data_IF_444445911620
#
_entry.id   IF_444445911620
#
_cell.length_a   1.000
_cell.length_b   1.000
_cell.length_c   1.000
_cell.angle_alpha   90.00
_cell.angle_beta   90.00
_cell.angle_gamma   90.00
#
_symmetry.space_group_name_H-M   'P 1'
#
loop_
_entity.id
_entity.type
_entity.pdbx_description
1 polymer ?
#
# COMPACT_ATOMS: atom_id res chain seq x y z
N UNK A 1 9.01 -10.38 -13.65
CA UNK A 1 8.43 -9.51 -13.09
C UNK A 1 7.42 -9.74 -12.07
N UNK A 2 7.71 -9.14 -10.47
CA UNK A 2 7.17 -9.57 -9.47
C UNK A 2 5.65 -8.63 -10.25
N UNK A 3 3.93 -9.16 -10.21
CA UNK A 3 2.78 -9.04 -10.53
C UNK A 3 2.57 -8.98 -8.53
N UNK A 4 1.78 -7.94 -8.59
CA UNK A 4 1.73 -7.87 -6.80
C UNK A 4 -0.02 -8.43 -6.88
N UNK A 5 -0.65 -9.00 -5.84
CA UNK A 5 -1.82 -9.68 -5.40
C UNK A 5 -2.17 -8.94 -4.35
N UNK A 6 -3.70 -8.81 -4.63
CA UNK A 6 -4.81 -7.92 -3.76
C UNK A 6 -5.88 -8.51 -3.52
N UNK A 7 -6.39 -8.43 -2.30
CA UNK A 7 -7.62 -8.78 -2.10
C UNK A 7 -8.73 -7.73 -2.84
N UNK A 8 -9.69 -7.97 -3.47
CA UNK A 8 -10.84 -7.10 -4.57
C UNK A 8 -11.15 -6.01 -3.41
N UNK A 9 -11.49 -5.88 -2.27
CA UNK A 9 -12.01 -4.96 -1.09
C UNK A 9 -11.36 -5.33 0.22
N UNK A 10 -11.20 -4.40 0.81
CA UNK A 10 -11.42 -4.64 2.39
C UNK A 10 -12.43 -3.33 3.28
N UNK A 11 -13.27 -4.05 4.05
CA UNK A 11 -14.08 -2.95 4.91
C UNK A 11 -13.83 -2.97 6.42
N UNK A 12 -14.42 -1.86 6.93
CA UNK A 12 -14.11 -1.93 8.36
C UNK A 12 -14.78 -0.58 9.13
N UNK A 13 -15.31 -0.66 10.24
CA UNK A 13 -16.23 0.46 10.63
C UNK A 13 -15.64 2.06 10.91
N UNK A 14 -16.27 2.86 10.49
CA UNK A 14 -15.18 4.52 11.68
C UNK A 14 -14.49 4.32 12.82
N UNK A 15 -13.63 5.13 12.89
CA UNK A 15 -12.87 4.95 14.09
C UNK A 15 -11.91 3.22 14.49
N UNK A 16 -12.46 2.06 13.05
CA UNK A 16 -11.85 1.02 14.16
C UNK A 16 -10.33 1.17 12.98
N UNK A 17 -9.51 -0.23 12.90
CA UNK A 17 -8.37 -0.44 11.96
C UNK A 17 -8.82 -1.35 10.98
N UNK A 18 -8.25 -1.07 9.57
CA UNK A 18 -8.45 -2.31 8.53
C UNK A 18 -6.93 -2.21 7.90
N UNK A 19 -6.52 -3.54 7.46
CA UNK A 19 -5.27 -3.90 7.08
C UNK A 19 -5.42 -4.52 5.77
N UNK A 20 -5.19 -4.09 4.74
CA UNK A 20 -4.50 -3.93 3.35
C UNK A 20 -3.69 -4.86 3.39
N UNK A 21 -3.57 -5.91 2.49
CA UNK A 21 -2.57 -6.96 2.34
C UNK A 21 -2.11 -6.70 0.49
N UNK A 22 -1.13 -6.29 0.32
CA UNK A 22 -0.06 -6.33 -1.03
C UNK A 22 0.87 -8.17 -1.02
N UNK A 23 0.62 -9.06 -1.90
CA UNK A 23 1.20 -10.30 -2.02
C UNK A 23 2.17 -10.36 -3.18
N UNK A 24 3.64 -10.38 -3.20
CA UNK A 24 4.50 -10.75 -4.24
C UNK A 24 4.58 -12.13 -4.78
N UNK A 25 5.04 -12.13 -5.86
CA UNK A 25 4.89 -13.13 -6.67
C UNK A 25 6.05 -14.01 -6.12
N UNK A 26 6.36 -15.60 -6.01
CA UNK A 26 7.51 -15.85 -5.07
C UNK A 26 8.96 -15.67 -5.92
N UNK A 27 9.93 -16.05 -4.67
CA UNK A 27 11.35 -14.94 -5.61
C UNK A 27 11.04 -13.96 -5.30
N UNK A 28 10.27 -12.99 -4.57
CA UNK A 28 10.22 -11.34 -4.28
C UNK A 28 10.23 -11.16 -2.89
N UNK A 29 10.82 -11.82 -2.29
CA UNK A 29 10.38 -11.74 -0.20
C UNK A 29 11.31 -10.67 -0.10
N UNK A 30 12.40 -10.55 -1.14
CA UNK A 30 13.06 -9.26 -0.79
C UNK A 30 12.38 -7.99 -1.09
N UNK A 31 11.42 -7.59 -2.13
CA UNK A 31 11.74 -6.56 -2.70
C UNK A 31 10.45 -5.46 -2.01
N UNK A 32 10.46 -4.10 -1.73
CA UNK A 32 9.65 -3.75 -1.68
C UNK A 32 8.20 -2.90 -2.66
N UNK A 33 7.28 -2.39 -1.86
CA UNK A 33 5.99 -2.05 -2.50
C UNK A 33 5.95 -0.46 -2.45
N UNK A 34 5.55 0.38 -3.21
CA UNK A 34 4.95 1.38 -3.15
C UNK A 34 3.10 1.55 -3.01
N UNK A 35 2.84 2.01 -1.64
CA UNK A 35 1.36 2.09 -1.56
C UNK A 35 0.79 3.54 -2.20
N UNK A 36 -0.48 3.66 -2.53
CA UNK A 36 -1.03 4.59 -3.36
C UNK A 36 -2.76 4.41 -3.23
N UNK A 37 -3.20 5.46 -2.91
CA UNK A 37 -4.54 5.93 -2.75
C UNK A 37 -5.19 6.87 -3.84
N UNK A 38 -6.77 6.20 -4.41
CA UNK A 38 -6.83 7.05 -5.39
C UNK A 38 -8.45 7.39 -5.32
N UNK A 39 -8.83 8.23 -4.33
CA UNK A 39 -10.44 9.01 -4.83
C UNK A 39 -10.86 9.04 -5.76
N UNK A 40 -12.15 8.95 -5.91
CA UNK A 40 -12.90 9.01 -7.15
C UNK A 40 -12.62 10.64 -7.80
N UNK A 41 -12.34 10.45 -9.20
CA UNK A 41 -12.02 11.50 -9.85
C UNK A 41 -10.74 12.50 -9.30
N UNK A 42 -9.83 11.77 -8.89
CA UNK A 42 -8.09 12.08 -8.39
C UNK A 42 -7.36 11.54 -9.03
N UNK A 43 -6.31 11.52 -9.41
CA UNK A 43 -4.98 10.88 -9.88
C UNK A 43 -4.74 10.21 -8.45
N UNK A 44 -3.61 9.02 -8.71
CA UNK A 44 -2.55 8.54 -7.47
C UNK A 44 -2.31 9.23 -6.32
N UNK A 45 -2.38 9.14 -5.18
CA UNK A 45 -1.82 10.06 -4.09
C UNK A 45 -0.62 8.53 -3.59
N UNK A 46 0.71 9.28 -3.27
CA UNK A 46 1.53 8.44 -2.72
C UNK A 46 1.58 8.48 -1.24
N UNK A 47 1.09 6.87 -0.81
CA UNK A 47 1.06 6.84 0.90
C UNK A 47 2.67 6.81 1.45
N UNK A 48 2.93 5.57 1.20
CA UNK A 48 4.23 5.10 1.26
C UNK A 48 5.44 3.96 1.09
N UNK A 49 6.08 4.02 1.07
CA UNK A 49 7.59 2.47 0.17
C UNK A 49 7.64 1.65 2.16
N UNK A 50 6.93 0.22 1.40
CA UNK A 50 7.41 -0.44 2.47
C UNK A 50 8.73 -1.43 1.89
N UNK A 51 9.43 -1.83 2.69
CA UNK A 51 10.42 -2.30 2.46
C UNK A 51 10.32 -3.85 2.69
N UNK A 52 11.44 -4.75 2.86
CA UNK A 52 10.59 -6.30 2.91
C UNK A 52 11.22 -6.70 4.36
N UNK A 53 12.27 -5.63 4.91
CA UNK A 53 12.39 -5.71 6.72
C UNK A 53 11.38 -5.01 7.61
N UNK A 54 10.39 -4.51 7.16
CA UNK A 54 9.34 -3.78 7.46
C UNK A 54 9.45 -2.19 7.94
N UNK A 55 10.76 -1.93 7.66
CA UNK A 55 10.59 -0.59 7.78
C UNK A 55 9.94 0.13 6.22
N UNK A 56 9.11 1.38 6.43
CA UNK A 56 8.76 2.05 5.62
C UNK A 56 9.20 3.88 5.26
N UNK A 57 8.92 4.23 4.36
CA UNK A 57 9.01 5.72 3.91
C UNK A 57 7.83 6.26 3.75
N UNK A 58 7.14 7.01 4.35
CA UNK A 58 5.91 7.58 4.61
C UNK A 58 6.05 8.92 3.99
N UNK A 59 4.67 8.77 3.17
CA UNK A 59 4.83 10.57 1.93
C UNK A 59 4.59 11.35 2.88
N UNK A 60 5.01 12.77 2.40
CA UNK A 60 4.02 13.62 3.13
C UNK A 60 3.26 14.11 3.18
N UNK A 61 2.85 14.89 4.15
CA UNK A 61 1.23 14.98 4.59
C UNK A 61 0.42 13.82 4.65
N UNK A 62 0.94 12.86 4.69
CA UNK A 62 0.24 11.42 4.91
C UNK A 62 0.47 11.22 7.18
N UNK A 63 -1.06 10.90 7.32
CA UNK A 63 -1.46 10.96 8.54
C UNK A 63 -0.82 9.86 9.10
N UNK A 64 -0.75 9.99 10.60
CA UNK A 64 0.25 9.28 11.22
C UNK A 64 -0.30 7.98 11.69
N UNK A 65 -1.84 7.73 11.79
CA UNK A 65 -2.79 6.84 11.67
C UNK A 65 -2.60 5.51 9.76
N UNK A 66 -1.76 5.75 9.26
CA UNK A 66 -1.25 4.95 8.32
C UNK A 66 0.12 4.52 8.67
N UNK A 67 0.03 3.32 8.96
CA UNK A 67 1.59 2.36 9.28
C UNK A 67 1.78 1.40 8.30
N UNK A 68 3.30 1.12 7.99
CA UNK A 68 2.98 -0.50 7.01
C UNK A 68 3.83 -1.48 7.64
N UNK A 69 3.91 -2.88 8.01
CA UNK A 69 4.28 -4.01 8.05
C UNK A 69 4.50 -4.77 7.28
N UNK A 70 5.55 -5.80 7.21
CA UNK A 70 5.85 -7.11 6.02
C UNK A 70 5.89 -8.27 6.84
N UNK A 71 5.87 -9.34 5.96
CA UNK A 71 6.20 -10.54 6.29
C UNK A 71 6.08 -11.58 5.47
N UNK A 72 6.99 -11.82 4.87
CA UNK A 72 7.93 -13.24 3.72
C UNK A 72 7.57 -12.06 2.55
N UNK A 73 6.35 -12.63 1.66
CA UNK A 73 6.26 -12.06 0.11
C UNK A 73 5.05 -10.57 0.51
N UNK A 74 4.39 -10.61 1.73
CA UNK A 74 3.43 -10.15 2.25
C UNK A 74 4.10 -8.37 2.63
N UNK A 75 3.40 -7.56 1.94
CA UNK A 75 3.15 -6.22 2.53
C UNK A 75 2.30 -5.31 3.04
N UNK A 76 1.85 -5.05 4.19
CA UNK A 76 0.59 -4.56 4.65
C UNK A 76 0.59 -3.04 4.99
N UNK A 77 -0.67 -2.40 4.12
CA UNK A 77 -1.06 -1.39 5.00
C UNK A 77 -2.02 -1.40 6.32
N UNK A 78 -1.62 -0.44 7.06
CA UNK A 78 -2.84 -0.49 8.03
C UNK A 78 -3.34 0.96 8.21
N UNK A 79 -4.57 1.16 8.39
CA UNK A 79 -4.71 2.10 8.21
C UNK A 79 -5.91 2.09 10.12
N UNK A 80 -5.54 3.25 11.18
CA UNK A 80 -5.99 3.28 12.20
C UNK A 80 -6.89 3.86 12.23
N UNK A 81 -8.22 4.23 13.02
CA UNK A 81 -8.65 4.93 13.56
C UNK A 81 -9.30 5.62 12.30
N UNK A 82 -10.13 4.80 11.57
CA UNK A 82 -10.68 4.72 9.75
C UNK A 82 -11.32 5.56 9.44
N UNK A 83 -11.48 6.81 8.53
CA UNK A 83 -12.42 8.23 8.21
C UNK A 83 -12.92 7.99 7.46
N UNK A 84 -13.75 8.66 6.80
CA UNK A 84 -14.79 8.49 5.50
C UNK A 84 -13.94 9.13 4.24
N UNK A 85 -13.15 10.04 5.19
CA UNK A 85 -11.83 10.40 3.71
C UNK A 85 -11.14 9.24 3.45
N UNK A 86 -11.11 8.41 3.94
CA UNK A 86 -10.02 7.29 3.31
C UNK A 86 -10.97 6.21 2.92
N UNK A 87 -11.89 6.52 2.40
CA UNK A 87 -12.64 5.48 1.39
C UNK A 87 -11.91 5.45 0.14
N UNK A 88 -11.62 4.88 -0.34
CA UNK A 88 -10.91 4.77 -1.77
C UNK A 88 -10.28 3.89 -2.54
N UNK A 89 -9.77 3.37 -3.95
CA UNK A 89 -9.02 2.50 -4.39
C UNK A 89 -7.45 2.59 -3.70
N UNK A 90 -7.54 1.45 -3.64
CA UNK A 90 -5.92 1.63 -2.91
C UNK A 90 -4.88 0.54 -3.52
N UNK A 91 -4.44 0.53 -4.18
CA UNK A 91 -3.10 -0.51 -4.96
C UNK A 91 -1.71 -0.17 -4.77
N UNK A 92 -0.84 -1.26 -4.71
CA UNK A 92 0.41 -1.31 -4.53
C UNK A 92 1.03 -1.84 -5.66
N UNK A 93 2.41 -0.96 -5.78
CA UNK A 93 3.62 -1.27 -7.53
C UNK A 93 4.59 -1.49 -6.22
N UNK A 94 5.26 -3.14 -7.32
CA UNK A 94 6.78 -3.32 -6.47
C UNK A 94 7.68 -2.66 -7.61
N UNK A 95 9.36 -2.83 -7.24
CA UNK A 95 10.28 -1.66 -7.65
C UNK A 95 10.51 -1.70 -9.26
N UNK A 96 10.05 -2.77 -9.79
CA UNK A 96 9.90 -2.75 -11.52
C UNK A 96 9.07 -1.91 -12.25
N UNK A 97 8.00 -1.58 -11.64
CA UNK A 97 6.98 -0.73 -11.68
C UNK A 97 7.72 0.60 -11.83
N UNK A 98 8.53 1.38 -11.19
CA UNK A 98 8.80 2.27 -11.48
C UNK A 98 9.52 2.65 -13.03
N UNK A 99 10.29 1.75 -13.10
CA UNK A 99 11.22 2.11 -14.59
C UNK A 99 10.11 2.13 -15.61
N UNK A 100 8.94 1.92 -15.91
CA UNK A 100 8.17 1.74 -17.06
C UNK A 100 7.33 2.88 -17.41
N UNK A 101 6.97 4.36 -17.01
CA UNK A 101 6.97 5.95 -17.18
C UNK A 101 8.17 6.65 -17.57
N UNK A 102 9.07 6.58 -19.02
CA UNK A 102 9.79 7.32 -19.55
C UNK A 102 8.89 6.92 -20.66
N UNK A 103 8.57 8.51 -21.40
CA UNK A 103 7.94 8.83 -21.90
C UNK A 103 9.48 9.45 -22.82
#
# INVERSE_FOLDING_TARGET
QPVPTQPPSASASLGASVKLTCTLSSGYSSYGVGWHQQQPGKGPRYLMWLYSDGNSNKGNGIPDRFSGSSSGLRRYLTISNLQSEDEADYYCQSEENAASHSD
#
